data_IF_375128040489
#
_entry.id   IF_375128040489
#
_cell.length_a   1.000
_cell.length_b   1.000
_cell.length_c   1.000
_cell.angle_alpha   90.00
_cell.angle_beta   90.00
_cell.angle_gamma   90.00
#
_symmetry.space_group_name_H-M   'P 1'
#
loop_
_entity.id
_entity.type
_entity.pdbx_description
1 polymer ?
#
# COMPACT_ATOMS: atom_id res chain seq x y z
N UNK A 1 11.87 -20.84 14.04
CA UNK A 1 12.38 -19.75 12.71
C UNK A 1 11.79 -18.39 12.50
N UNK A 2 12.14 -17.26 13.40
CA UNK A 2 11.66 -15.71 13.33
C UNK A 2 12.54 -15.38 11.43
N UNK A 3 10.92 -15.64 11.01
CA UNK A 3 11.53 -15.13 9.34
C UNK A 3 11.90 -13.29 9.67
N UNK A 4 13.04 -13.84 9.42
CA UNK A 4 13.50 -11.77 9.95
C UNK A 4 12.60 -10.90 8.83
N UNK A 5 12.00 -9.96 9.30
CA UNK A 5 11.06 -8.95 8.50
C UNK A 5 11.95 -7.99 8.30
N UNK A 6 12.41 -7.70 7.04
CA UNK A 6 13.07 -6.58 6.29
C UNK A 6 11.88 -5.48 6.20
N UNK A 7 11.77 -4.39 6.95
CA UNK A 7 10.74 -3.20 6.77
C UNK A 7 11.48 -3.06 4.76
N UNK A 8 10.37 -2.25 4.57
CA UNK A 8 10.62 -1.47 3.16
C UNK A 8 11.98 -0.71 3.14
N UNK A 9 12.58 -0.33 2.13
CA UNK A 9 13.73 0.65 2.43
C UNK A 9 13.05 1.77 1.86
N UNK A 10 13.56 3.15 2.50
CA UNK A 10 13.46 4.32 2.43
C UNK A 10 13.04 4.74 1.50
N UNK A 11 13.09 4.32 0.00
CA UNK A 11 13.46 4.83 -1.10
C UNK A 11 12.47 4.42 -2.23
N UNK A 12 11.90 2.91 -1.46
CA UNK A 12 10.77 2.29 -2.22
C UNK A 12 9.33 2.74 -1.37
N UNK A 13 9.56 3.20 -0.64
CA UNK A 13 8.64 4.16 0.07
C UNK A 13 8.52 5.21 -0.64
N UNK A 14 9.23 6.22 -0.66
CA UNK A 14 9.61 7.69 -1.06
C UNK A 14 9.22 7.40 -2.31
N UNK A 15 9.73 6.64 -3.28
CA UNK A 15 9.37 6.17 -4.94
C UNK A 15 7.28 6.00 -4.99
N UNK A 16 7.09 5.07 -4.31
CA UNK A 16 5.43 4.78 -3.64
C UNK A 16 4.94 5.80 -3.67
N UNK A 17 5.12 6.65 -2.65
CA UNK A 17 4.35 7.97 -2.67
C UNK A 17 4.27 9.20 -3.02
N UNK A 18 5.71 9.33 -4.26
CA UNK A 18 4.95 10.20 -5.17
C UNK A 18 4.22 9.36 -6.52
N UNK A 19 3.94 8.00 -6.52
CA UNK A 19 3.44 7.72 -7.48
C UNK A 19 1.95 7.49 -7.33
N UNK A 20 2.04 7.39 -5.74
CA UNK A 20 0.43 8.23 -5.08
C UNK A 20 -0.12 9.11 -4.99
N UNK A 21 0.69 10.31 -4.91
CA UNK A 21 0.60 11.58 -4.96
C UNK A 21 -0.26 11.95 -6.77
N UNK A 22 0.80 11.40 -7.79
CA UNK A 22 0.30 11.98 -9.10
C UNK A 22 -1.05 11.09 -9.55
N UNK A 23 -1.09 9.71 -9.03
CA UNK A 23 -2.47 9.15 -9.18
C UNK A 23 -3.53 9.84 -8.74
N UNK A 24 -3.34 10.42 -6.92
CA UNK A 24 -4.53 11.09 -6.79
C UNK A 24 -4.65 13.02 -6.83
N UNK A 25 -3.29 13.34 -7.95
CA UNK A 25 -4.08 14.73 -8.69
C UNK A 25 -5.53 15.02 -8.70
N UNK A 26 -5.84 16.41 -8.61
CA UNK A 26 -6.97 16.79 -9.20
C UNK A 26 -7.38 16.45 -10.86
N UNK A 27 -8.54 16.16 -11.18
CA UNK A 27 -9.16 16.16 -12.27
C UNK A 27 -8.21 16.70 -13.88
N UNK A 28 -8.45 18.04 -13.17
CA UNK A 28 -7.93 18.93 -14.45
C UNK A 28 -6.42 18.53 -14.44
N UNK A 29 -5.14 17.78 -13.59
CA UNK A 29 -4.34 17.60 -13.83
C UNK A 29 -4.04 15.99 -14.32
N UNK A 30 -5.39 15.10 -14.86
CA UNK A 30 -5.18 13.80 -15.00
C UNK A 30 -4.50 13.39 -16.04
N UNK A 31 -3.75 12.30 -15.80
CA UNK A 31 -2.64 11.88 -16.73
C UNK A 31 -3.04 11.41 -18.05
N UNK A 32 -2.15 12.36 -19.05
CA UNK A 32 -2.57 10.77 -20.19
C UNK A 32 -2.53 9.80 -19.97
N UNK A 33 -3.65 8.32 -20.71
CA UNK A 33 -3.84 7.73 -20.64
C UNK A 33 -2.33 6.92 -20.52
N UNK A 34 -1.30 6.77 -21.52
CA UNK A 34 0.16 6.03 -21.59
C UNK A 34 0.47 6.00 -20.02
N UNK A 35 0.46 7.68 -19.62
CA UNK A 35 0.95 7.84 -18.21
C UNK A 35 -0.09 7.27 -17.05
N UNK A 36 -0.76 7.08 -17.46
CA UNK A 36 -2.15 6.40 -16.26
C UNK A 36 -2.00 4.84 -16.80
N UNK A 37 -1.48 4.05 -17.17
CA UNK A 37 -0.85 2.72 -17.89
C UNK A 37 0.27 2.69 -16.84
N UNK A 38 1.56 3.21 -16.90
CA UNK A 38 2.88 3.11 -16.75
C UNK A 38 2.27 3.21 -15.25
N UNK A 39 1.83 4.69 -14.61
CA UNK A 39 1.17 4.49 -13.02
C UNK A 39 0.57 3.52 -12.10
N UNK A 40 -0.26 2.63 -13.28
CA UNK A 40 -0.74 1.65 -13.11
C UNK A 40 -0.02 0.23 -12.55
N UNK A 41 0.91 0.03 -13.68
CA UNK A 41 2.04 -0.90 -13.62
C UNK A 41 2.63 -0.84 -12.46
N UNK A 42 3.09 -0.38 -11.99
CA UNK A 42 3.92 0.50 -10.66
C UNK A 42 3.69 0.89 -9.79
N UNK A 43 2.04 1.03 -9.01
CA UNK A 43 1.29 0.97 -8.24
C UNK A 43 0.95 -0.36 -7.90
N UNK A 44 0.64 -1.00 -8.76
CA UNK A 44 0.21 -2.64 -8.84
C UNK A 44 1.15 -3.43 -8.60
N UNK A 45 2.83 -3.19 -8.10
CA UNK A 45 4.08 -3.46 -8.27
C UNK A 45 4.29 -3.10 -6.24
N UNK A 46 4.08 -1.81 -6.01
CA UNK A 46 4.18 -1.50 -4.84
C UNK A 46 2.82 -1.65 -3.88
N UNK A 47 1.63 -1.88 -4.22
CA UNK A 47 0.53 -3.05 -3.67
C UNK A 47 1.22 -4.30 -3.35
N UNK A 48 1.66 -4.87 -4.29
CA UNK A 48 1.64 -6.45 -4.22
C UNK A 48 3.06 -6.52 -3.42
N UNK A 49 3.71 -5.38 -3.50
CA UNK A 49 5.30 -5.37 -2.20
C UNK A 49 4.19 -5.48 -0.74
N UNK A 50 4.03 -4.05 -0.81
CA UNK A 50 3.11 -3.62 0.69
C UNK A 50 2.28 -5.07 1.15
N UNK A 51 1.21 -5.39 0.44
CA UNK A 51 0.26 -6.57 1.10
C UNK A 51 1.44 -7.83 1.36
N UNK A 52 2.48 -8.19 0.77
CA UNK A 52 3.32 -9.48 1.34
C UNK A 52 4.14 -8.78 2.09
N UNK A 53 3.79 -7.57 2.63
CA UNK A 53 4.77 -7.61 4.13
C UNK A 53 3.77 -8.09 5.13
N UNK A 54 2.46 -8.00 4.77
CA UNK A 54 1.33 -8.36 5.94
C UNK A 54 1.06 -10.03 5.77
N UNK A 55 1.73 -10.69 4.43
CA UNK A 55 1.76 -12.64 4.95
C UNK A 55 2.02 -12.95 5.92
N UNK A 56 1.64 -13.81 6.99
CA UNK A 56 1.87 -14.18 8.54
C UNK A 56 2.04 -13.67 9.24
N UNK A 57 1.49 -12.49 9.15
CA UNK A 57 1.09 -11.15 10.30
C UNK A 57 0.02 -11.88 11.46
N UNK A 58 -0.33 -12.43 12.64
CA UNK A 58 -1.19 -12.55 13.42
C UNK A 58 -2.22 -11.32 13.30
N UNK A 59 -4.13 -11.89 12.94
CA UNK A 59 -5.14 -11.43 12.80
C UNK A 59 -5.37 -10.17 13.72
N UNK A 60 -4.67 -10.49 15.11
CA UNK A 60 -4.45 -9.40 15.80
C UNK A 60 -3.86 -8.32 15.58
N UNK A 61 -2.42 -8.21 14.59
CA UNK A 61 -1.73 -7.41 14.64
C UNK A 61 -2.24 -6.20 13.28
N UNK A 62 -3.88 -6.56 12.74
CA UNK A 62 -3.87 -6.27 11.34
C UNK A 62 -5.34 -5.20 11.86
N UNK A 63 -4.94 -4.14 11.75
CA UNK A 63 -6.03 -3.30 11.70
C UNK A 63 -7.55 -3.30 10.89
N UNK A 64 -8.45 -3.17 11.00
CA UNK A 64 -9.41 -3.29 10.54
C UNK A 64 -8.93 -1.97 9.11
N UNK A 65 -8.75 -1.26 9.21
CA UNK A 65 -8.85 -0.47 7.59
C UNK A 65 -7.59 -1.29 7.28
N UNK A 66 -6.18 -2.05 7.74
CA UNK A 66 -5.85 -2.55 6.94
C UNK A 66 -6.06 -4.28 6.16
N UNK A 67 -7.06 -5.05 6.75
CA UNK A 67 -7.60 -5.73 6.65
C UNK A 67 -8.77 -5.53 5.18
N UNK A 68 -9.16 -4.34 4.83
CA UNK A 68 -10.01 -3.52 4.14
C UNK A 68 -9.23 -3.63 2.86
N UNK A 69 -7.93 -2.80 3.02
CA UNK A 69 -7.40 -2.52 1.75
C UNK A 69 -6.47 -3.73 1.00
N UNK A 70 -6.53 -4.71 2.30
CA UNK A 70 -5.66 -5.76 1.41
C UNK A 70 -7.13 -6.52 0.86
N UNK A 71 -8.19 -6.61 1.38
CA UNK A 71 -9.53 -7.38 0.78
C UNK A 71 -9.26 -5.80 -1.19
N UNK A 72 -9.44 -4.96 -0.59
CA UNK A 72 -9.19 -4.25 -2.18
C UNK A 72 -8.42 -4.27 -2.85
N UNK A 73 -7.72 -4.44 -2.27
CA UNK A 73 -6.28 -5.13 -3.41
C UNK A 73 -6.22 -6.14 -4.41
N UNK A 74 -7.34 -7.85 -3.68
CA UNK A 74 -7.56 -8.58 -4.26
C UNK A 74 -8.36 -8.21 -5.28
N UNK A 75 -9.35 -7.48 -5.09
CA UNK A 75 -10.49 -6.91 -6.40
C UNK A 75 -9.75 -6.12 -6.92
N UNK A 76 -8.33 -5.34 -7.08
CA UNK A 76 -8.07 -4.11 -7.97
C UNK A 76 -7.10 -5.22 -8.71
N UNK A 77 -6.63 -6.33 -8.95
CA UNK A 77 -5.68 -6.88 -9.25
C UNK A 77 -6.57 -7.54 -10.61
N UNK A 78 -7.89 -7.74 -10.58
CA UNK A 78 -8.80 -7.86 -11.84
C UNK A 78 -8.39 -6.64 -13.08
N UNK A 79 -8.35 -5.27 -12.60
CA UNK A 79 -7.94 -4.42 -13.69
C UNK A 79 -8.70 -3.42 -13.35
N UNK A 80 -8.90 -2.49 -14.40
CA UNK A 80 -10.31 -1.83 -14.48
C UNK A 80 -11.30 -2.07 -15.18
N UNK A 81 -12.42 -1.87 -15.26
CA UNK A 81 -13.72 -1.67 -14.98
C UNK A 81 -14.39 -1.61 -16.71
N UNK A 82 -15.39 -1.09 -17.04
CA UNK A 82 -15.50 -0.55 -18.55
C UNK A 82 -15.46 1.36 -17.96
N UNK A 83 -15.54 1.84 -19.25
CA UNK A 83 -15.83 3.24 -19.51
C UNK A 83 -14.85 4.10 -19.62
N UNK A 84 -15.56 5.19 -19.89
CA UNK A 84 -14.41 6.55 -20.16
C UNK A 84 -13.11 6.68 -18.94
N UNK A 85 -13.58 6.58 -17.92
CA UNK A 85 -12.41 7.00 -16.69
C UNK A 85 -12.32 5.97 -15.99
N UNK A 86 -12.47 4.71 -16.43
CA UNK A 86 -11.78 3.33 -15.45
C UNK A 86 -10.93 3.40 -15.10
N UNK A 87 -9.83 3.39 -16.20
CA UNK A 87 -8.90 3.26 -15.59
C UNK A 87 -7.90 4.71 -14.90
N UNK A 88 -8.63 5.44 -15.26
CA UNK A 88 -8.06 6.93 -14.03
C UNK A 88 -8.43 5.98 -12.84
N UNK A 89 -9.91 6.25 -12.44
CA UNK A 89 -10.62 5.60 -11.02
C UNK A 89 -10.03 4.35 -10.44
N UNK A 90 -9.19 3.57 -11.09
CA UNK A 90 -8.58 2.06 -10.70
C UNK A 90 -7.59 2.76 -10.60
N UNK A 91 -6.66 3.40 -11.06
CA UNK A 91 -5.51 4.05 -10.66
C UNK A 91 -5.41 4.86 -8.98
N UNK A 92 -5.94 5.54 -9.49
CA UNK A 92 -6.89 5.95 -8.24
C UNK A 92 -7.25 5.16 -6.72
N UNK A 93 -8.01 4.35 -7.18
CA UNK A 93 -8.48 3.20 -5.78
C UNK A 93 -6.94 2.42 -5.66
N UNK A 94 -6.30 1.97 -6.90
CA UNK A 94 -4.39 1.34 -5.94
C UNK A 94 -3.49 2.24 -5.25
N UNK A 95 -3.52 3.72 -6.09
CA UNK A 95 -3.43 4.94 -4.84
C UNK A 95 -3.75 4.91 -3.38
N UNK A 96 -5.03 4.98 -2.98
CA UNK A 96 -5.62 4.78 -2.08
C UNK A 96 -4.78 3.27 -1.21
N UNK A 97 -4.93 2.35 -1.47
CA UNK A 97 -4.98 1.43 -1.15
C UNK A 97 -3.64 0.76 -0.63
N UNK A 98 -2.55 1.31 -1.76
CA UNK A 98 -1.09 1.56 -1.27
C UNK A 98 -0.84 2.84 -0.59
N UNK A 99 -1.71 3.66 -0.28
CA UNK A 99 -1.03 4.15 1.02
C UNK A 99 -1.36 4.17 2.51
N UNK A 100 -2.70 2.90 2.13
CA UNK A 100 -2.97 2.37 3.30
C UNK A 100 -2.04 1.25 3.99
N UNK A 101 -1.57 0.31 2.63
CA UNK A 101 -0.81 -0.59 2.98
C UNK A 101 0.57 0.14 3.53
N UNK A 102 0.70 0.96 3.15
CA UNK A 102 1.78 1.47 3.73
C UNK A 102 2.14 2.06 5.06
N UNK A 103 1.79 2.88 4.82
CA UNK A 103 1.18 3.82 5.76
C UNK A 103 1.36 2.98 7.21
N UNK A 104 0.03 2.16 7.31
CA UNK A 104 0.11 1.00 8.95
C UNK A 104 1.02 0.18 8.61
N UNK A 105 1.85 -0.30 7.35
CA UNK A 105 3.35 -1.12 7.55
C UNK A 105 4.62 0.08 8.11
N UNK A 106 4.36 0.55 8.02
CA UNK A 106 5.50 1.62 8.84
C UNK A 106 5.07 1.96 10.22
N UNK A 107 4.07 2.17 10.80
CA UNK A 107 3.30 2.44 12.10
C UNK A 107 3.87 1.13 13.10
N UNK A 108 3.15 0.07 12.02
CA UNK A 108 3.71 -1.34 12.93
C UNK A 108 5.21 -1.69 12.37
N UNK A 109 6.34 -1.47 11.47
CA UNK A 109 7.70 -1.56 12.06
C UNK A 109 8.13 -0.83 13.10
N UNK A 110 7.81 0.48 13.02
CA UNK A 110 8.15 1.21 13.62
C UNK A 110 7.84 0.36 15.83
N UNK A 111 6.32 0.35 15.67
CA UNK A 111 6.01 -0.50 16.79
C UNK A 111 6.59 -1.93 17.01
N UNK A 112 6.84 -2.82 16.47
CA UNK A 112 8.71 -3.98 16.34
C UNK A 112 9.41 -3.58 16.57
N UNK A 113 9.92 -2.01 16.21
CA UNK A 113 11.50 -2.19 16.54
C UNK A 113 12.06 -1.43 17.35
N UNK A 114 10.42 -0.89 18.71
CA UNK A 114 10.44 -0.36 20.32
C UNK A 114 10.79 -1.65 20.86
N UNK A 115 12.00 -1.48 21.48
CA UNK A 115 12.38 -2.33 22.85
C UNK A 115 10.83 -2.73 23.93
N UNK A 116 10.85 -3.82 23.90
CA UNK A 116 9.90 -4.44 24.91
C UNK A 116 10.52 -3.79 26.34
N UNK A 117 9.89 -2.87 26.89
CA UNK A 117 9.80 -2.26 28.12
C UNK A 117 10.06 -3.92 29.06
N UNK A 118 11.05 -4.13 29.28
CA UNK A 118 10.93 -5.43 30.63
C UNK A 118 10.62 -4.59 31.66
N UNK A 119 9.93 -4.19 32.30
CA UNK A 119 9.79 -3.59 33.50
C UNK A 119 8.36 -3.38 34.25
N UNK A 120 7.78 -4.37 34.03
CA UNK A 120 6.37 -4.36 35.48
C UNK A 120 6.67 -5.67 36.35
N UNK A 121 7.80 -5.45 37.10
CA UNK A 121 7.88 -6.38 38.54
C UNK A 121 7.38 -4.88 39.23
N UNK A 122 5.86 -5.06 39.43
CA UNK A 122 5.65 -4.32 41.05
C UNK A 122 4.08 -5.39 40.88
#
# INVERSE_FOLDING_TARGET
>A
MAKTRIPLPPNVVESAALDCHRALAPHQQMPPAEEIADLAARLAEHCARAAKAWEGRSPDTVTSRTATALRDWQCLRTGPGEGPFAAWLHLRAMARTCRTLLGQGQSQALLASLPEEDGRDR
#
